data_IF_777589621801
#
_entry.id   IF_777589621801
#
_cell.length_a   1.000
_cell.length_b   1.000
_cell.length_c   1.000
_cell.angle_alpha   90.00
_cell.angle_beta   90.00
_cell.angle_gamma   90.00
#
_symmetry.space_group_name_H-M   'P 1'
#
loop_
_entity.id
_entity.type
_entity.pdbx_description
1 polymer ?
#
# COMPACT_ATOMS: atom_id res chain seq x y z
N UNK A 1 16.03 24.86 -13.49
CA UNK A 1 15.22 23.65 -12.59
C UNK A 1 15.80 23.41 -11.56
N UNK A 2 17.60 23.48 -11.53
CA UNK A 2 18.12 23.01 -10.35
C UNK A 2 18.44 23.79 -9.38
N UNK A 3 17.98 24.76 -8.96
CA UNK A 3 17.78 25.89 -7.58
C UNK A 3 16.61 25.69 -6.92
N UNK A 4 15.58 24.82 -7.30
CA UNK A 4 14.59 24.34 -6.89
C UNK A 4 15.29 23.84 -5.68
N UNK A 5 14.81 23.85 -4.18
CA UNK A 5 15.30 22.67 -2.98
C UNK A 5 14.75 21.89 -3.22
N UNK A 6 15.36 20.89 -3.29
CA UNK A 6 14.78 19.24 -3.27
C UNK A 6 14.03 18.81 -2.57
N UNK A 7 13.52 19.63 -1.24
CA UNK A 7 12.68 19.04 -0.22
C UNK A 7 11.24 19.65 -0.98
N UNK A 8 11.31 20.51 -1.77
CA UNK A 8 10.07 21.34 -2.37
C UNK A 8 9.82 20.10 -3.71
N UNK A 9 10.74 19.85 -4.20
CA UNK A 9 10.59 18.86 -5.31
C UNK A 9 10.27 17.70 -4.97
N UNK A 10 10.49 17.10 -3.42
CA UNK A 10 9.98 15.38 -2.83
C UNK A 10 8.39 16.11 -2.20
N UNK A 11 8.15 17.07 -2.02
CA UNK A 11 6.64 17.18 -1.61
C UNK A 11 5.92 17.65 -2.80
N UNK A 12 5.94 17.76 -3.99
CA UNK A 12 5.62 18.21 -5.09
C UNK A 12 5.47 16.53 -5.85
N UNK A 13 6.11 16.05 -5.66
CA UNK A 13 6.60 14.53 -6.50
C UNK A 13 5.29 13.72 -5.73
N UNK A 14 5.50 14.07 -4.58
CA UNK A 14 4.60 13.06 -3.35
C UNK A 14 3.73 13.16 -3.48
N UNK A 15 2.94 14.26 -4.00
CA UNK A 15 1.07 14.94 -4.05
C UNK A 15 1.05 14.78 -5.55
N UNK A 16 2.13 14.60 -6.22
CA UNK A 16 1.31 14.59 -7.85
C UNK A 16 1.82 12.75 -8.20
N UNK A 17 2.39 11.76 -7.20
CA UNK A 17 2.54 10.30 -6.94
C UNK A 17 0.85 10.15 -6.64
N UNK A 18 0.52 10.47 -5.33
CA UNK A 18 -0.95 10.28 -4.92
C UNK A 18 -2.08 10.92 -5.71
N UNK A 19 -1.77 11.53 -6.34
CA UNK A 19 -3.10 12.12 -7.13
C UNK A 19 -3.01 11.39 -9.13
N UNK A 20 -1.69 11.49 -9.61
CA UNK A 20 -1.99 11.04 -10.56
C UNK A 20 -0.41 10.33 -11.36
N UNK A 21 -0.44 9.29 -11.21
CA UNK A 21 0.74 8.21 -11.66
C UNK A 21 1.00 8.38 -13.22
N UNK A 22 -0.32 8.82 -14.01
CA UNK A 22 0.78 8.86 -15.32
C UNK A 22 1.70 9.94 -15.51
N UNK A 23 0.68 11.63 -14.92
CA UNK A 23 1.94 12.69 -14.87
C UNK A 23 3.41 11.97 -14.13
N UNK A 24 3.04 11.20 -12.69
CA UNK A 24 4.24 10.83 -12.30
C UNK A 24 5.48 9.90 -13.46
N UNK A 25 5.28 9.28 -13.81
CA UNK A 25 5.68 8.56 -15.14
C UNK A 25 6.13 9.41 -15.89
N UNK A 26 5.68 10.26 -16.39
CA UNK A 26 6.10 11.69 -17.56
C UNK A 26 7.14 12.67 -16.98
N UNK A 27 7.10 12.83 -15.05
CA UNK A 27 7.83 13.16 -14.52
C UNK A 27 9.09 12.34 -14.36
N UNK A 28 9.29 11.58 -14.31
CA UNK A 28 11.05 10.90 -14.35
C UNK A 28 11.65 10.77 -15.26
N UNK A 29 10.71 11.04 -16.79
CA UNK A 29 11.65 11.59 -17.86
C UNK A 29 12.15 13.29 -17.74
N UNK A 30 11.58 14.00 -16.63
CA UNK A 30 12.66 15.18 -16.94
C UNK A 30 13.93 15.33 -16.08
N UNK A 31 14.48 16.11 -17.32
CA UNK A 31 16.28 15.78 -17.06
C UNK A 31 17.14 16.01 -15.89
N UNK A 32 17.64 16.28 -15.50
CA UNK A 32 18.36 16.67 -14.20
C UNK A 32 17.58 16.26 -12.80
N UNK A 33 17.84 17.42 -11.80
CA UNK A 33 17.30 16.89 -10.15
C UNK A 33 15.53 16.24 -10.31
N UNK A 34 15.08 17.01 -11.24
CA UNK A 34 13.51 16.54 -10.82
C UNK A 34 13.32 15.04 -11.55
N UNK A 35 13.64 14.70 -12.62
CA UNK A 35 13.11 13.20 -12.75
C UNK A 35 14.58 11.99 -11.62
N UNK A 36 15.03 12.69 -11.36
CA UNK A 36 16.05 11.93 -10.35
C UNK A 36 15.81 11.30 -9.17
N UNK A 37 14.54 13.00 -8.44
CA UNK A 37 14.44 12.94 -7.64
C UNK A 37 12.49 11.86 -7.41
N UNK A 38 12.16 12.33 -8.79
CA UNK A 38 10.92 11.23 -8.83
C UNK A 38 11.18 9.52 -8.82
N UNK A 39 12.23 9.88 -9.36
CA UNK A 39 12.32 8.27 -10.30
C UNK A 39 13.07 7.92 -8.58
N UNK A 40 13.99 8.70 -7.91
CA UNK A 40 13.80 7.93 -6.54
C UNK A 40 12.86 7.80 -5.46
N UNK A 41 11.83 8.86 -5.47
CA UNK A 41 10.39 8.37 -4.74
C UNK A 41 9.93 7.35 -4.76
N UNK A 42 9.88 7.07 -6.45
CA UNK A 42 8.76 6.14 -6.87
C UNK A 42 9.10 4.57 -6.41
N UNK A 43 10.81 4.80 -6.35
CA UNK A 43 11.22 3.42 -6.00
C UNK A 43 11.40 3.17 -4.41
N UNK A 44 10.73 4.68 -3.52
CA UNK A 44 10.26 4.47 -2.20
C UNK A 44 8.60 3.93 -1.86
N UNK A 45 8.26 4.02 -2.96
CA UNK A 45 6.62 4.48 -3.05
C UNK A 45 6.23 2.71 -2.60
N UNK A 46 5.28 2.29 -1.71
CA UNK A 46 4.63 0.87 -1.50
C UNK A 46 3.27 0.65 -1.07
N UNK A 47 2.70 -0.28 -1.42
CA UNK A 47 1.85 -0.56 -0.72
C UNK A 47 1.73 -1.62 0.00
N UNK A 48 1.33 -1.23 1.32
CA UNK A 48 0.37 -1.97 2.66
C UNK A 48 -0.12 -3.60 1.74
N UNK A 49 0.39 -4.72 2.12
CA UNK A 49 -0.34 -5.76 2.02
C UNK A 49 -0.30 -6.44 3.19
N UNK A 50 -1.95 -6.76 3.39
CA UNK A 50 -2.66 -7.09 4.62
C UNK A 50 -3.16 -8.71 4.33
N UNK A 51 -2.62 -9.82 4.97
CA UNK A 51 -3.06 -11.00 4.78
C UNK A 51 -4.06 -10.98 6.37
N UNK A 52 -5.03 -11.84 5.97
CA UNK A 52 -5.65 -12.26 6.98
C UNK A 52 -6.11 -13.86 7.20
N UNK A 53 -5.02 -14.38 8.48
CA UNK A 53 -5.01 -15.78 8.27
C UNK A 53 -6.24 -16.26 9.31
N UNK A 54 -7.50 -16.93 8.30
CA UNK A 54 -8.16 -17.28 9.50
C UNK A 54 -7.74 -18.70 10.32
N UNK A 55 -6.89 -19.68 9.84
CA UNK A 55 -6.72 -21.07 10.85
C UNK A 55 -5.89 -20.11 12.47
N UNK A 56 -5.24 -19.31 11.99
CA UNK A 56 -4.43 -18.95 13.40
C UNK A 56 -5.33 -17.38 13.84
N UNK A 57 -6.01 -17.09 12.93
CA UNK A 57 -6.49 -15.50 13.60
C UNK A 57 -5.74 -14.39 13.76
N UNK A 58 -4.90 -14.27 12.65
CA UNK A 58 -3.99 -13.18 13.05
C UNK A 58 -3.84 -12.32 11.37
N UNK A 59 -3.27 -11.41 11.91
CA UNK A 59 -3.18 -9.99 10.86
C UNK A 59 -2.08 -10.20 10.31
N UNK A 60 -1.33 -10.14 9.24
CA UNK A 60 0.03 -10.04 9.02
C UNK A 60 0.18 -8.94 7.88
N UNK A 61 1.31 -8.10 8.05
CA UNK A 61 1.52 -7.16 6.79
C UNK A 61 2.76 -6.86 6.50
N UNK A 62 2.66 -6.42 5.25
CA UNK A 62 4.26 -6.40 4.81
C UNK A 62 4.05 -5.21 4.05
N UNK A 63 5.13 -4.38 3.32
CA UNK A 63 5.36 -3.22 2.31
C UNK A 63 5.66 -3.76 0.93
N UNK A 64 4.87 -4.07 -0.13
CA UNK A 64 4.77 -4.26 -1.12
C UNK A 64 5.19 -2.65 -2.05
N UNK A 65 6.30 -3.43 -2.88
CA UNK A 65 7.15 -1.97 -3.95
C UNK A 65 6.04 -1.74 -5.36
N UNK A 66 5.35 -0.85 -5.48
CA UNK A 66 4.82 -0.67 -6.52
C UNK A 66 4.95 -1.09 -7.79
N UNK A 67 6.29 -1.26 -8.22
CA UNK A 67 6.90 -1.46 -9.36
C UNK A 67 7.46 -2.58 -9.76
N UNK A 68 7.80 -3.46 -8.65
CA UNK A 68 8.20 -4.56 -8.71
C UNK A 68 6.98 -5.77 -8.86
N UNK A 69 6.90 -6.20 -10.08
CA UNK A 69 6.20 -7.61 -10.88
C UNK A 69 6.25 -8.85 -10.29
N UNK A 70 7.50 -8.74 -9.06
CA UNK A 70 7.69 -10.23 -8.60
C UNK A 70 7.56 -9.85 -7.17
N UNK A 71 6.54 -10.70 -6.64
CA UNK A 71 6.11 -11.22 -5.43
C UNK A 71 7.30 -11.56 -4.29
N UNK A 72 8.80 -11.63 -4.78
CA UNK A 72 9.87 -12.03 -4.03
C UNK A 72 10.47 -10.62 -3.48
N UNK A 73 9.91 -9.29 -3.74
CA UNK A 73 10.60 -7.96 -3.51
C UNK A 73 9.47 -7.55 -1.99
N UNK A 74 9.27 -8.26 -1.37
CA UNK A 74 8.09 -8.01 0.09
C UNK A 74 9.06 -7.40 0.81
N UNK A 75 9.26 -6.28 0.97
CA UNK A 75 10.38 -5.79 2.46
C UNK A 75 9.20 -5.39 3.52
N UNK A 76 10.10 -5.71 5.01
CA UNK A 76 9.29 -5.66 5.76
C UNK A 76 8.85 -4.31 6.06
N UNK A 77 7.40 -4.40 6.72
CA UNK A 77 7.25 -3.39 6.85
C UNK A 77 7.51 -2.23 8.41
N UNK A 78 8.20 -2.16 9.03
CA UNK A 78 9.68 -1.89 9.52
C UNK A 78 10.98 -1.05 9.14
N UNK A 79 10.92 -1.58 7.92
CA UNK A 79 11.95 -0.73 7.03
C UNK A 79 11.55 -0.16 6.20
N UNK A 80 9.84 0.30 6.24
CA UNK A 80 9.71 1.11 5.16
C UNK A 80 8.71 2.62 6.26
N UNK A 81 9.49 3.84 5.49
CA UNK A 81 8.20 5.00 6.57
C UNK A 81 7.23 5.10 5.72
N UNK A 82 6.09 4.87 6.54
CA UNK A 82 4.62 5.12 6.29
C UNK A 82 4.50 6.17 5.33
N UNK A 83 4.91 7.14 5.69
CA UNK A 83 4.80 8.43 4.23
C UNK A 83 4.93 8.14 2.99
N UNK A 84 5.76 6.64 2.85
CA UNK A 84 5.65 6.24 1.20
C UNK A 84 4.49 5.10 1.38
N UNK A 85 3.82 4.77 2.02
CA UNK A 85 2.74 3.66 1.32
C UNK A 85 1.60 4.52 1.20
N UNK A 86 1.15 4.21 -0.19
CA UNK A 86 -0.01 5.21 -0.51
C UNK A 86 -1.06 3.95 -0.37
N UNK A 87 -1.06 3.25 -0.95
CA UNK A 87 -2.61 2.25 -0.87
C UNK A 87 -2.42 1.31 -0.11
N UNK A 88 -3.48 0.38 -0.18
CA UNK A 88 -3.44 -0.82 0.93
C UNK A 88 -4.45 -2.08 -0.37
N UNK A 89 -3.52 -3.41 0.71
CA UNK A 89 -4.73 -4.42 0.10
C UNK A 89 -4.75 -5.30 1.37
N UNK A 90 -5.55 -5.74 1.18
CA UNK A 90 -6.49 -6.40 2.82
C UNK A 90 -6.82 -7.53 1.85
N UNK A 91 -6.21 -8.43 2.12
CA UNK A 91 -6.87 -9.99 1.01
C UNK A 91 -7.02 -11.22 2.31
N UNK A 92 -7.89 -12.19 2.16
CA UNK A 92 -7.89 -13.86 2.89
C UNK A 92 -6.14 -14.03 2.19
N UNK A 93 -5.86 -14.58 3.65
CA UNK A 93 -4.61 -15.57 3.10
C UNK A 93 -4.78 -17.05 2.33
N UNK A 94 -4.12 -16.95 1.52
CA UNK A 94 -4.44 -18.32 0.88
C UNK A 94 -3.72 -19.31 1.51
N UNK A 95 -4.23 -20.43 1.33
CA UNK A 95 -3.33 -22.09 1.60
C UNK A 95 -2.21 -22.09 1.87
N UNK A 96 -1.16 -21.52 0.67
CA UNK A 96 0.14 -21.84 0.71
C UNK A 96 0.42 -20.70 1.64
N UNK A 97 0.26 -19.50 1.73
CA UNK A 97 0.25 -18.38 2.50
C UNK A 97 0.17 -18.71 3.87
N UNK A 98 -0.69 -19.63 4.23
CA UNK A 98 -1.30 -20.01 5.63
C UNK A 98 0.05 -20.75 6.09
N UNK A 99 0.03 -21.81 5.20
CA UNK A 99 1.91 -22.58 5.43
C UNK A 99 3.18 -22.25 5.52
N UNK A 100 3.56 -21.35 4.57
CA UNK A 100 4.47 -20.73 4.52
C UNK A 100 4.55 -19.44 4.13
N UNK A 101 4.28 -18.48 5.10
CA UNK A 101 4.38 -16.75 4.95
C UNK A 101 5.78 -16.67 5.36
N UNK A 102 6.04 -15.71 4.01
CA UNK A 102 7.64 -14.99 3.58
C UNK A 102 8.20 -14.07 4.86
N UNK A 103 9.47 -14.06 5.44
CA UNK A 103 9.71 -13.83 6.46
C UNK A 103 9.53 -12.51 6.50
N UNK A 104 9.21 -11.97 5.94
CA UNK A 104 8.68 -10.16 5.22
C UNK A 104 7.55 -9.95 6.00
N UNK A 105 6.83 -11.11 6.55
CA UNK A 105 5.51 -10.24 6.75
C UNK A 105 5.58 -10.19 8.41
N UNK A 106 5.13 -9.31 9.02
CA UNK A 106 4.58 -9.21 10.50
C UNK A 106 4.07 -9.31 10.81
N UNK A 107 3.35 -9.75 11.97
CA UNK A 107 2.35 -9.89 12.73
C UNK A 107 1.72 -8.95 12.94
N UNK A 108 0.68 -7.83 13.31
CA UNK A 108 0.28 -6.99 13.56
C UNK A 108 -1.02 -7.02 14.51
N UNK A 109 -1.54 -5.92 15.45
CA UNK A 109 -2.86 -6.19 15.89
C UNK A 109 -3.80 -4.71 14.93
N UNK A 110 -4.72 -5.09 15.33
CA UNK A 110 -6.02 -4.77 14.35
C UNK A 110 -5.89 -2.93 14.56
N UNK A 111 -5.74 -2.58 15.88
CA UNK A 111 -4.60 -1.41 16.10
C UNK A 111 -4.11 -1.10 15.32
N UNK A 112 -2.99 -1.73 15.01
CA UNK A 112 -1.91 -0.76 14.23
C UNK A 112 -2.33 -1.26 12.90
N UNK A 113 -3.41 -2.00 12.44
CA UNK A 113 -3.93 -2.14 11.41
C UNK A 113 -4.80 -0.65 10.91
N UNK A 114 -5.67 -0.11 11.46
CA UNK A 114 -6.45 0.47 11.78
C UNK A 114 -5.46 2.26 11.66
N UNK A 115 -4.23 1.68 12.92
CA UNK A 115 -3.80 3.20 12.32
C UNK A 115 -2.43 3.55 11.34
N UNK A 116 -2.44 2.38 10.92
CA UNK A 116 -1.12 2.55 9.48
C UNK A 116 -2.54 2.82 8.16
N UNK A 117 -3.50 2.21 8.50
CA UNK A 117 -5.43 2.99 7.15
C UNK A 117 -5.08 4.47 7.62
N UNK A 118 -5.51 4.92 8.88
CA UNK A 118 -5.05 6.14 9.19
C UNK A 118 -4.47 7.06 8.64
N UNK A 119 -2.91 6.37 8.22
CA UNK A 119 -2.14 7.52 7.67
C UNK A 119 -2.19 7.91 6.23
N UNK A 120 -2.37 6.28 5.68
CA UNK A 120 -2.65 6.54 4.09
C UNK A 120 -3.85 7.02 3.70
N UNK A 121 -4.76 7.01 4.35
CA UNK A 121 -6.25 8.09 4.13
C UNK A 121 -5.72 9.21 4.24
N UNK A 122 -4.95 9.69 4.88
CA UNK A 122 -4.43 10.93 5.29
C UNK A 122 -3.50 12.03 3.74
N UNK A 123 -2.90 10.69 2.95
CA UNK A 123 -2.65 10.64 2.02
C UNK A 123 -3.12 10.70 1.35
N UNK A 124 -4.50 10.64 0.74
CA UNK A 124 -5.87 10.39 -0.37
C UNK A 124 -6.47 11.83 -0.34
N UNK A 125 -6.51 12.64 -1.12
CA UNK A 125 -7.12 13.68 -1.78
C UNK A 125 -7.57 13.00 -3.48
N UNK A 126 -8.39 12.40 -3.12
CA UNK A 126 -9.77 12.60 -4.26
C UNK A 126 -9.43 12.07 -5.76
N UNK A 127 -8.40 11.26 -5.96
CA UNK A 127 -8.93 10.94 -7.23
C UNK A 127 -8.24 9.71 -7.79
N UNK A 128 -8.99 9.04 -8.81
CA UNK A 128 -8.60 7.47 -9.11
C UNK A 128 -8.09 7.52 -9.99
N UNK A 129 -6.60 6.17 -10.31
CA UNK A 129 -6.07 5.53 -11.31
C UNK A 129 -6.02 4.34 -11.14
N UNK A 130 -6.63 3.49 -12.07
CA UNK A 130 -7.39 1.88 -12.40
C UNK A 130 -5.99 0.81 -11.79
N UNK A 131 -4.85 1.23 -11.80
CA UNK A 131 -3.76 0.33 -11.50
C UNK A 131 -3.03 0.88 -9.78
N UNK A 132 -3.90 1.67 -9.28
CA UNK A 132 -3.49 2.18 -7.48
C UNK A 132 -5.00 1.83 -6.76
N UNK A 133 -5.63 0.58 -7.27
CA UNK A 133 -7.04 0.69 -6.17
C UNK A 133 -6.46 -0.04 -4.71
N UNK A 134 -7.21 0.58 -3.84
CA UNK A 134 -7.35 -0.05 -2.41
C UNK A 134 -8.40 -0.75 -2.57
N UNK A 135 -7.55 -2.09 -2.75
CA UNK A 135 -8.02 -3.30 -2.67
C UNK A 135 -8.85 -4.29 -1.24
N UNK A 136 -9.92 -4.83 -0.90
CA UNK A 136 -10.80 -5.42 -0.09
C UNK A 136 -11.13 -6.46 -0.62
N UNK A 137 -10.28 -7.63 -0.21
CA UNK A 137 -10.58 -9.26 -0.84
C UNK A 137 -11.18 -9.84 0.62
N UNK A 138 -12.56 -10.14 0.68
CA UNK A 138 -12.84 -10.97 1.64
C UNK A 138 -13.29 -12.16 1.72
N UNK A 139 -12.85 -13.35 1.82
CA UNK A 139 -13.41 -15.03 1.23
C UNK A 139 -13.51 -15.43 2.60
N UNK A 140 -14.25 -16.66 2.74
CA UNK A 140 -14.48 -17.47 4.06
C UNK A 140 -13.42 -17.76 5.19
N UNK A 141 -12.41 -17.73 4.90
CA UNK A 141 -11.27 -17.40 5.78
C UNK A 141 -11.38 -16.40 7.00
N UNK A 142 -11.52 -15.17 6.44
CA UNK A 142 -11.69 -13.75 6.84
C UNK A 142 -13.01 -13.65 7.94
N UNK A 143 -13.68 -14.57 7.64
CA UNK A 143 -14.88 -14.17 8.22
C UNK A 143 -15.32 -13.71 9.97
N UNK A 144 -14.21 -14.16 10.91
CA UNK A 144 -14.18 -13.78 12.03
C UNK A 144 -13.44 -12.55 12.36
N UNK A 145 -13.32 -11.15 11.31
CA UNK A 145 -12.91 -10.06 11.62
C UNK A 145 -13.36 -9.18 10.23
N UNK A 146 -14.42 -10.15 9.59
CA UNK A 146 -15.34 -8.88 8.52
C UNK A 146 -15.30 -7.70 9.50
N UNK A 147 -16.59 -8.13 10.50
CA UNK A 147 -17.60 -6.94 10.74
C UNK A 147 -16.26 -5.48 11.67
N UNK A 148 -15.18 -6.19 11.99
CA UNK A 148 -14.64 -5.25 12.52
C UNK A 148 -13.67 -4.24 11.53
N UNK A 149 -13.45 -5.32 10.32
CA UNK A 149 -12.52 -4.58 9.19
C UNK A 149 -13.85 -3.41 9.12
N UNK A 150 -15.21 -4.00 8.59
CA UNK A 150 -16.31 -3.17 7.65
C UNK A 150 -16.61 -1.83 8.80
N UNK A 151 -16.20 -1.88 10.08
CA UNK A 151 -16.42 -0.69 11.26
C UNK A 151 -15.58 0.55 10.88
N UNK A 152 -14.71 -0.10 10.47
CA UNK A 152 -12.88 1.06 10.34
C UNK A 152 -13.71 2.29 9.39
N UNK A 153 -14.36 2.31 8.66
CA UNK A 153 -14.68 3.02 7.51
C UNK A 153 -14.02 3.35 6.31
N UNK A 154 -13.18 2.35 6.31
CA UNK A 154 -12.07 2.61 5.31
C UNK A 154 -12.55 3.20 3.72
N UNK A 155 -11.88 3.85 2.94
CA UNK A 155 -11.83 4.32 2.05
C UNK A 155 -11.46 3.28 0.80
N UNK A 156 -12.65 2.33 0.61
CA UNK A 156 -11.75 1.12 -0.11
C UNK A 156 -12.29 1.71 -2.20
N UNK A 157 -12.06 1.55 -3.00
CA UNK A 157 -12.35 1.73 -4.23
C UNK A 157 -12.55 0.89 -4.80
N UNK A 158 -12.59 -0.41 -4.03
CA UNK A 158 -12.77 -1.52 -4.75
C UNK A 158 -13.46 -2.48 -3.16
N UNK A 159 -14.37 -3.36 -3.41
CA UNK A 159 -15.00 -4.60 -1.90
C UNK A 159 -15.05 -5.47 -2.94
N UNK A 160 -14.33 -6.75 -3.10
CA UNK A 160 -15.05 -7.90 -3.35
C UNK A 160 -15.22 -9.03 -2.31
N UNK A 161 -16.53 -9.37 -2.15
CA UNK A 161 -16.85 -10.32 -0.99
C UNK A 161 -17.37 -11.33 -1.92
N UNK A 162 -16.62 -12.41 -2.22
CA UNK A 162 -17.49 -13.70 -2.42
C UNK A 162 -18.34 -14.20 -1.15
N UNK A 163 -19.83 -13.92 -1.53
CA UNK A 163 -20.60 -14.80 -1.05
C UNK A 163 -21.53 -15.82 -1.82
N UNK A 164 -21.24 -16.81 -1.96
CA UNK A 164 -21.82 -18.05 -2.30
C UNK A 164 -21.35 -19.62 -0.99
#
# INVERSE_FOLDING_TARGET
MDTVPSLFIESVCLRLMLMDRPSLLESTWIPYRWGEICSSIRKKMHTLRVLLDGEKKKIYAAAYPLYYNTYSNVTSLDSVDPKFITNFRIETATPYEEQDLPGSYKEITLDDLQRLLHFIRLAMNEQYDSDSINVLNLGRKSEWINEKLLSMQLPFDLAITDVQ
#
